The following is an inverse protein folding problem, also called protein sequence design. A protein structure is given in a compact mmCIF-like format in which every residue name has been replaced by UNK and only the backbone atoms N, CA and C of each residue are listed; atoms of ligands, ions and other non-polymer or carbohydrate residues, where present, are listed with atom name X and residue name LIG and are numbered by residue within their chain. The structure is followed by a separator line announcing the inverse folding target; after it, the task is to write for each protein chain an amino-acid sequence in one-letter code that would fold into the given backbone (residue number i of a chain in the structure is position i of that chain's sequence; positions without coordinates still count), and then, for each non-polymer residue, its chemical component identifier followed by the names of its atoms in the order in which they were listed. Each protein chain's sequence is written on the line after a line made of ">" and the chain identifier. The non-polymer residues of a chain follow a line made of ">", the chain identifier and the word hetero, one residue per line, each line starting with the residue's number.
data_IF_421336724796
#
_entry.id   IF_421336724796
#
_cell.length_a   1.000
_cell.length_b   1.000
_cell.length_c   1.000
_cell.angle_alpha   90.00
_cell.angle_beta   90.00
_cell.angle_gamma   90.00
#
_symmetry.space_group_name_H-M   'P 1'
#
loop_
_entity.id
_entity.type
_entity.pdbx_description
1 polymer ?
#
# COMPACT_ATOMS: atom_id res chain seq x y z
N UNK A 1 -39.83 4.83 -53.18
CA UNK A 1 -39.10 6.16 -52.22
C UNK A 1 -38.74 5.26 -50.93
N UNK A 2 -37.47 4.58 -50.53
CA UNK A 2 -37.87 4.62 -49.30
C UNK A 2 -35.74 5.12 -48.65
N UNK A 3 -36.43 6.02 -47.97
CA UNK A 3 -35.72 7.09 -47.20
C UNK A 3 -35.66 6.60 -45.60
N UNK A 4 -34.03 5.53 -46.06
CA UNK A 4 -33.78 4.99 -44.52
C UNK A 4 -33.49 6.04 -43.36
N UNK A 5 -34.11 6.49 -42.03
CA UNK A 5 -33.64 6.84 -41.14
C UNK A 5 -32.29 6.74 -40.59
N UNK A 6 -30.78 7.10 -41.01
CA UNK A 6 -29.75 7.13 -40.68
C UNK A 6 -29.08 8.27 -39.62
N UNK A 7 -29.91 8.66 -38.72
CA UNK A 7 -29.36 9.71 -37.90
C UNK A 7 -29.04 9.64 -36.22
N UNK A 8 -29.54 8.13 -35.80
CA UNK A 8 -29.69 7.91 -34.69
C UNK A 8 -28.43 7.52 -34.41
N UNK A 9 -27.75 6.44 -35.07
CA UNK A 9 -26.56 5.79 -34.37
C UNK A 9 -25.13 6.77 -34.69
N UNK A 10 -25.08 7.78 -34.78
CA UNK A 10 -23.91 8.75 -34.67
C UNK A 10 -23.63 9.71 -33.39
N UNK A 11 -25.24 9.67 -32.92
CA UNK A 11 -25.08 10.58 -31.42
C UNK A 11 -24.60 9.73 -30.32
N UNK A 12 -24.89 8.36 -30.04
CA UNK A 12 -24.55 7.82 -29.11
C UNK A 12 -23.26 7.18 -29.28
N UNK A 13 -22.72 6.45 -30.34
CA UNK A 13 -21.33 6.39 -30.16
C UNK A 13 -20.20 7.76 -30.06
N UNK A 14 -20.55 8.74 -30.16
CA UNK A 14 -20.37 9.93 -29.79
C UNK A 14 -19.94 10.25 -28.47
N UNK A 15 -21.93 10.32 -27.55
CA UNK A 15 -21.82 10.13 -26.65
C UNK A 15 -20.77 9.38 -25.53
N UNK A 16 -20.51 8.05 -26.18
CA UNK A 16 -20.24 7.51 -25.19
C UNK A 16 -18.61 7.20 -25.78
N UNK A 17 -18.07 7.91 -26.57
CA UNK A 17 -16.30 8.35 -26.84
C UNK A 17 -16.06 9.09 -25.93
N UNK A 18 -16.93 10.16 -25.94
CA UNK A 18 -16.36 11.39 -24.85
C UNK A 18 -16.72 11.24 -23.89
N UNK A 19 -17.76 10.36 -23.13
CA UNK A 19 -17.73 10.08 -21.60
C UNK A 19 -16.97 8.99 -21.37
N UNK A 20 -16.15 7.97 -22.05
CA UNK A 20 -15.07 7.56 -22.20
C UNK A 20 -13.61 8.34 -22.05
N UNK A 21 -13.62 9.03 -22.64
CA UNK A 21 -12.67 10.00 -22.93
C UNK A 21 -12.71 10.74 -21.10
N UNK A 22 -13.91 11.42 -20.74
CA UNK A 22 -13.60 12.05 -18.94
C UNK A 22 -13.60 10.97 -18.20
N UNK A 23 -14.27 9.41 -18.47
CA UNK A 23 -13.87 8.45 -17.37
C UNK A 23 -12.21 8.21 -17.43
N UNK A 24 -11.62 7.88 -18.39
CA UNK A 24 -10.17 7.69 -18.25
C UNK A 24 -9.89 9.02 -17.47
N UNK A 25 -9.61 10.32 -17.77
CA UNK A 25 -9.34 11.35 -17.15
C UNK A 25 -9.30 11.14 -15.92
N UNK A 26 -10.66 11.15 -15.44
CA UNK A 26 -11.13 11.05 -14.07
C UNK A 26 -10.04 9.96 -12.98
N UNK A 27 -9.85 8.66 -13.83
CA UNK A 27 -9.53 7.33 -13.27
C UNK A 27 -8.15 7.97 -13.25
N UNK A 28 -7.04 8.74 -14.14
CA UNK A 28 -5.71 9.18 -13.91
C UNK A 28 -5.45 9.93 -13.14
N UNK A 29 -6.52 11.04 -12.70
CA UNK A 29 -6.80 11.48 -11.97
C UNK A 29 -6.69 11.48 -10.25
N UNK A 30 -7.86 10.76 -9.89
CA UNK A 30 -7.84 9.51 -8.43
C UNK A 30 -6.52 8.73 -8.71
N UNK A 31 -5.90 7.79 -9.74
CA UNK A 31 -4.81 7.58 -9.65
C UNK A 31 -3.43 8.30 -9.63
N UNK A 32 -3.45 9.42 -9.76
CA UNK A 32 -2.30 10.56 -9.28
C UNK A 32 -2.07 10.99 -8.00
N UNK A 33 -3.74 11.26 -7.92
CA UNK A 33 -4.01 11.69 -6.18
C UNK A 33 -3.30 10.88 -5.05
N UNK A 34 -4.03 9.71 -5.28
CA UNK A 34 -3.75 8.40 -4.45
C UNK A 34 -2.37 8.23 -4.26
N UNK A 35 -1.52 8.27 -5.65
CA UNK A 35 0.14 8.60 -5.35
C UNK A 35 0.65 9.72 -4.63
N UNK A 36 0.13 10.74 -4.60
CA UNK A 36 0.66 12.06 -3.96
C UNK A 36 0.15 11.95 -3.03
N UNK A 37 -0.49 11.48 -2.26
CA UNK A 37 -1.79 11.46 -0.93
C UNK A 37 -1.14 10.29 -0.36
N UNK A 38 -0.12 9.37 -0.55
CA UNK A 38 0.05 7.95 -0.55
C UNK A 38 0.91 7.82 1.27
N UNK A 39 1.59 8.77 1.65
CA UNK A 39 2.40 9.23 2.63
C UNK A 39 0.87 9.57 4.18
N UNK A 40 -0.15 10.53 3.68
CA UNK A 40 -1.56 10.47 4.28
C UNK A 40 -2.29 8.99 4.57
N UNK A 41 -2.44 9.03 3.79
CA UNK A 41 -3.08 7.27 3.68
C UNK A 41 -2.62 6.24 4.87
N UNK A 42 -1.75 6.54 5.77
CA UNK A 42 -1.92 6.00 7.13
C UNK A 42 -2.65 6.19 7.56
N UNK A 43 -3.92 6.60 7.53
CA UNK A 43 -4.88 6.79 8.36
C UNK A 43 -5.93 5.84 7.41
N UNK A 44 -6.83 4.99 8.11
CA UNK A 44 -7.17 3.85 7.82
C UNK A 44 -8.76 4.38 7.20
N UNK A 45 -9.29 5.75 7.75
CA UNK A 45 -10.64 6.28 7.30
C UNK A 45 -10.10 6.70 5.93
N UNK A 46 -9.11 7.43 5.97
CA UNK A 46 -8.38 8.04 4.48
C UNK A 46 -8.57 6.52 3.54
N UNK A 47 -7.73 5.97 3.74
CA UNK A 47 -7.59 4.67 2.88
C UNK A 47 -9.23 4.12 2.06
N UNK A 48 -9.84 3.94 3.21
CA UNK A 48 -10.76 3.23 3.13
C UNK A 48 -11.84 3.85 2.11
N UNK A 49 -12.19 5.64 2.30
CA UNK A 49 -12.94 6.30 1.11
C UNK A 49 -12.08 6.66 0.03
N UNK A 50 -10.76 6.36 0.12
CA UNK A 50 -10.30 6.48 -1.55
C UNK A 50 -10.96 5.38 -2.16
N UNK A 51 -10.87 4.16 -1.36
CA UNK A 51 -11.50 2.52 -2.23
C UNK A 51 -12.91 2.60 -2.69
N UNK A 52 -13.92 3.05 -1.40
CA UNK A 52 -15.10 3.67 -1.96
C UNK A 52 -15.45 4.27 -2.95
N UNK A 53 -14.61 5.37 -3.21
CA UNK A 53 -14.49 6.35 -4.17
C UNK A 53 -14.01 5.67 -5.79
N UNK A 54 -12.59 4.93 -5.31
CA UNK A 54 -12.35 3.71 -6.91
C UNK A 54 -13.31 3.02 -6.71
N UNK A 55 -14.29 2.47 -6.11
CA UNK A 55 -15.22 1.69 -6.62
C UNK A 55 -16.47 1.75 -7.20
N UNK A 56 -16.73 3.23 -6.49
CA UNK A 56 -17.73 4.16 -7.31
C UNK A 56 -17.10 4.17 -9.23
N UNK A 57 -15.95 4.15 -9.25
CA UNK A 57 -15.82 4.84 -10.60
C UNK A 57 -15.45 3.17 -11.06
N UNK A 58 -15.13 2.29 -10.97
CA UNK A 58 -15.06 0.77 -11.46
C UNK A 58 -16.26 0.09 -12.07
N UNK A 59 -17.34 0.81 -10.92
CA UNK A 59 -18.75 0.49 -11.88
C UNK A 59 -18.72 1.21 -13.16
N UNK A 60 -18.52 1.90 -13.30
CA UNK A 60 -18.74 3.07 -14.81
C UNK A 60 -17.67 2.47 -16.13
N UNK A 61 -16.43 1.81 -15.54
CA UNK A 61 -15.90 0.77 -16.17
C UNK A 61 -16.15 -0.51 -17.50
N UNK A 62 -16.17 -0.20 -18.81
CA UNK A 62 -16.97 -0.99 -19.40
C UNK A 62 -15.81 -1.99 -20.47
N UNK A 63 -14.45 -1.32 -20.75
CA UNK A 63 -13.56 -1.29 -21.42
C UNK A 63 -12.51 -1.90 -21.01
N UNK A 64 -11.42 -2.89 -21.28
CA UNK A 64 -10.12 -3.30 -21.42
C UNK A 64 -9.23 -2.09 -20.93
N UNK A 65 -9.80 -0.95 -21.76
CA UNK A 65 -8.44 0.28 -21.47
C UNK A 65 -8.89 0.69 -19.93
N UNK A 66 -9.74 0.92 -19.65
CA UNK A 66 -10.07 1.64 -18.47
C UNK A 66 -9.92 1.07 -17.45
N UNK A 67 -10.66 -0.88 -17.57
CA UNK A 67 -10.30 -1.83 -16.54
C UNK A 67 -8.35 -1.77 -15.98
N UNK A 68 -7.55 -1.50 -17.11
CA UNK A 68 -6.13 -1.16 -17.41
C UNK A 68 -5.97 -0.24 -15.94
N UNK A 69 -6.24 0.78 -16.37
CA UNK A 69 -6.21 2.33 -15.82
C UNK A 69 -6.66 1.75 -13.78
N UNK A 70 -7.98 1.21 -13.95
CA UNK A 70 -8.46 1.27 -12.59
C UNK A 70 -8.22 -0.04 -11.91
N UNK A 71 -7.36 -0.97 -12.65
CA UNK A 71 -6.24 -2.34 -12.09
C UNK A 71 -5.18 -1.55 -11.24
N UNK A 72 -4.41 -0.59 -11.85
CA UNK A 72 -3.17 0.18 -11.44
C UNK A 72 -3.59 0.78 -10.13
N UNK A 73 -4.89 1.53 -10.15
CA UNK A 73 -4.74 2.16 -8.85
C UNK A 73 -5.41 1.68 -7.68
N UNK A 74 -6.48 0.57 -7.79
CA UNK A 74 -6.28 -0.58 -6.84
C UNK A 74 -5.50 -1.24 -6.77
N UNK A 75 -4.60 -1.62 -7.36
CA UNK A 75 -3.00 -2.14 -7.36
C UNK A 75 -2.32 -1.96 -5.91
N UNK A 76 -2.28 0.20 -6.14
CA UNK A 76 -1.12 0.44 -5.34
C UNK A 76 -2.36 0.99 -4.01
N UNK A 77 -3.87 0.90 -3.83
CA UNK A 77 -4.78 0.82 -2.83
C UNK A 77 -4.40 -0.27 -2.09
N UNK A 78 -4.29 -1.68 -2.64
CA UNK A 78 -4.23 -2.56 -1.90
C UNK A 78 -2.70 -2.94 -1.53
N UNK A 79 -1.74 -2.20 -2.05
CA UNK A 79 -0.20 -2.04 -1.69
C UNK A 79 -0.10 -1.37 -0.64
N UNK A 80 -0.63 -0.09 0.01
CA UNK A 80 -0.87 0.42 0.89
C UNK A 80 -1.84 -0.23 1.81
N UNK A 81 -2.92 -0.64 2.16
CA UNK A 81 -3.28 -1.47 2.12
C UNK A 81 -2.34 -2.78 3.46
N UNK A 82 -2.06 -3.46 1.95
CA UNK A 82 -1.07 -4.22 3.05
C UNK A 82 0.29 -3.50 3.82
N UNK A 83 0.72 -2.83 3.28
CA UNK A 83 1.62 -2.25 4.19
C UNK A 83 1.44 -1.55 5.43
N UNK A 84 -0.02 -1.09 5.45
CA UNK A 84 -0.59 -0.43 6.83
C UNK A 84 -1.07 -1.81 7.51
N UNK A 85 -1.55 -3.20 6.70
CA UNK A 85 -2.00 -4.08 7.75
C UNK A 85 -0.63 -4.53 8.75
N UNK A 86 0.95 -4.68 7.73
CA UNK A 86 2.05 -5.26 8.38
C UNK A 86 2.44 -4.42 9.40
N UNK A 87 2.15 -3.07 9.62
CA UNK A 87 2.49 -2.53 10.16
C UNK A 87 1.98 -2.59 11.94
N UNK A 88 0.36 -2.99 11.26
CA UNK A 88 -0.54 -3.08 12.31
C UNK A 88 -0.24 -4.56 13.26
N UNK A 89 0.19 -4.98 12.21
CA UNK A 89 -0.07 -7.03 13.13
C UNK A 89 1.24 -7.37 13.77
N UNK A 90 1.79 -5.98 13.92
CA UNK A 90 3.47 -5.81 14.85
C UNK A 90 4.23 -7.17 14.23
N UNK A 91 4.05 -7.67 12.44
CA UNK A 91 5.46 -8.28 11.83
C UNK A 91 6.44 -7.48 12.35
N UNK A 92 7.47 -7.33 12.94
CA UNK A 92 9.00 -7.07 13.14
C UNK A 92 9.46 -6.44 12.08
N UNK A 93 9.02 -5.31 11.47
CA UNK A 93 9.80 -4.76 10.46
C UNK A 93 10.09 -3.23 10.09
N UNK A 94 10.25 -3.27 11.22
CA UNK A 94 10.99 -1.67 11.17
C UNK A 94 11.88 -2.11 12.67
N UNK A 95 13.38 -2.74 12.38
CA UNK A 95 14.27 -2.88 12.82
C UNK A 95 14.69 -1.19 12.93
N UNK A 96 14.63 -0.70 13.99
CA UNK A 96 15.27 0.44 14.93
C UNK A 96 16.40 0.32 15.14
N UNK A 97 17.08 0.23 14.48
CA UNK A 97 19.03 0.16 14.92
C UNK A 97 19.02 1.60 16.48
N UNK A 98 18.38 2.58 16.24
CA UNK A 98 18.80 3.52 17.43
C UNK A 98 18.15 2.53 19.19
N UNK A 99 16.90 2.12 19.25
CA UNK A 99 16.31 1.10 19.80
C UNK A 99 17.08 -0.20 20.27
N UNK A 100 17.59 -0.77 19.00
CA UNK A 100 18.37 -2.15 19.32
C UNK A 100 19.92 -1.44 19.77
N UNK A 101 20.34 -0.88 19.09
CA UNK A 101 21.63 -0.43 20.08
C UNK A 101 21.47 -0.10 21.47
N UNK A 102 20.70 0.97 21.79
CA UNK A 102 20.14 1.01 22.88
C UNK A 102 20.28 0.04 23.98
N UNK A 103 19.21 -1.42 23.55
CA UNK A 103 18.68 -2.12 24.37
C UNK A 103 19.99 -3.29 24.37
N UNK A 104 20.51 -3.16 23.60
CA UNK A 104 22.12 -3.88 23.47
C UNK A 104 23.18 -3.25 24.24
N UNK A 105 23.51 -1.85 23.95
CA UNK A 105 24.22 -1.17 25.46
C UNK A 105 23.57 -1.83 26.71
N UNK A 106 22.57 -1.23 27.11
CA UNK A 106 21.69 -1.45 28.13
C UNK A 106 22.16 -3.51 28.75
N UNK A 107 22.03 -3.89 27.68
CA UNK A 107 22.40 -5.52 28.09
C UNK A 107 23.84 -5.59 28.18
N UNK A 108 25.05 -4.76 27.84
CA UNK A 108 26.18 -5.01 27.82
C UNK A 108 26.85 -4.01 29.22
N UNK A 109 25.52 -3.53 30.02
CA UNK A 109 25.90 -2.78 31.41
C UNK A 109 26.28 -1.38 31.01
N UNK A 110 26.14 -1.33 29.66
CA UNK A 110 26.98 0.51 29.36
C UNK A 110 25.99 1.30 29.45
N UNK A 111 25.78 2.08 30.39
CA UNK A 111 24.71 3.19 30.31
C UNK A 111 26.06 4.31 30.23
N UNK A 112 25.42 5.95 30.02
CA UNK A 112 26.20 6.80 29.33
C UNK A 112 27.27 7.12 30.02
N UNK A 113 27.93 6.51 30.86
CA UNK A 113 28.90 6.64 31.94
C UNK A 113 29.53 5.63 32.15
N UNK A 114 29.87 4.74 31.80
CA UNK A 114 30.56 3.38 31.43
C UNK A 114 30.58 2.58 30.36
N UNK A 115 31.62 2.09 29.89
CA UNK A 115 32.13 1.43 28.72
C UNK A 115 31.68 0.25 28.52
N UNK A 116 31.12 -0.24 27.31
CA UNK A 116 30.45 -1.37 26.95
C UNK A 116 31.08 -2.81 27.45
N UNK A 117 30.59 -3.47 28.29
CA UNK A 117 31.11 -4.99 28.55
C UNK A 117 31.13 -6.04 27.23
N UNK A 118 31.93 -5.85 25.92
CA UNK A 118 31.80 -6.78 25.05
C UNK A 118 31.86 -8.54 25.09
N UNK A 119 32.68 -8.98 26.66
CA UNK A 119 32.61 -10.17 26.90
C UNK A 119 30.92 -10.63 27.58
N UNK A 120 30.21 -9.46 27.62
CA UNK A 120 28.97 -10.37 28.36
C UNK A 120 27.61 -10.23 27.07
N UNK A 121 27.97 -9.94 26.05
CA UNK A 121 27.57 -9.98 24.62
C UNK A 121 27.93 -11.46 23.97
N UNK A 122 29.37 -11.88 24.09
CA UNK A 122 30.14 -13.12 23.79
C UNK A 122 29.19 -14.05 24.35
N UNK A 123 29.14 -14.31 25.74
CA UNK A 123 28.74 -15.23 26.64
C UNK A 123 26.67 -15.32 26.72
N UNK A 124 26.33 -13.90 26.15
CA UNK A 124 24.87 -14.18 26.16
C UNK A 124 24.93 -15.17 24.12
N UNK A 125 25.25 -14.75 23.44
CA UNK A 125 24.92 -15.34 21.86
C UNK A 125 25.95 -16.78 21.90
N UNK A 126 26.83 -17.03 22.49
CA UNK A 126 27.23 -18.18 22.81
C UNK A 126 25.58 -19.20 23.79
N UNK A 127 25.10 -18.32 24.56
CA UNK A 127 24.03 -19.63 25.09
C UNK A 127 22.84 -19.71 23.98
N UNK A 128 22.76 -18.56 23.72
CA UNK A 128 21.38 -18.73 22.23
C UNK A 128 21.43 -20.18 21.17
N UNK A 129 22.69 -20.17 20.84
CA UNK A 129 23.17 -21.01 20.22
C UNK A 129 23.03 -22.41 20.39
N UNK A 130 23.39 -22.47 21.51
CA UNK A 130 23.07 -23.80 22.20
C UNK A 130 21.64 -24.42 22.91
N UNK A 131 20.87 -23.80 22.48
CA UNK A 131 19.30 -24.09 22.46
C UNK A 131 18.84 -23.91 21.21
N UNK A 132 18.58 -25.25 20.72
CA UNK A 132 18.11 -25.37 18.80
C UNK A 132 16.51 -25.04 19.04
N UNK A 133 16.37 -24.35 18.15
CA UNK A 133 15.25 -22.93 18.70
C UNK A 133 13.71 -24.18 18.26
N UNK A 134 13.42 -24.49 18.97
CA UNK A 134 12.16 -25.63 19.41
C UNK A 134 10.78 -25.08 18.37
N UNK A 135 10.49 -24.98 17.20
CA UNK A 135 9.26 -24.90 16.67
C UNK A 135 8.18 -25.67 17.70
N UNK A 136 8.05 -24.90 18.24
CA UNK A 136 6.30 -25.39 19.54
C UNK A 136 5.36 -24.95 18.06
N UNK A 137 5.26 -26.48 17.36
CA UNK A 137 3.95 -26.80 16.36
C UNK A 137 2.88 -26.72 17.66
#
# INVERSE_FOLDING_TARGET
>A
MASGSSEGEGSDIRWDTAFRRDLRQELRENLLETQRTREVMSNPDVLLKQLEEGDKLYDRVTLPREAAIDSKHFKLLSEIARCQSQGSRGELVHFNEQVYCEKLLSLMGGGLDSPPDWTVLGKLFIKSFKVAPTTQV
#
